data_IF_287064161587
#
_entry.id   IF_287064161587
#
_cell.length_a   1.000
_cell.length_b   1.000
_cell.length_c   1.000
_cell.angle_alpha   90.00
_cell.angle_beta   90.00
_cell.angle_gamma   90.00
#
_symmetry.space_group_name_H-M   'P 1'
#
loop_
_entity.id
_entity.type
_entity.pdbx_description
1 polymer ?
#
# COMPACT_ATOMS: atom_id res chain seq x y z
N UNK A 1 -19.46 -14.26 13.16
CA UNK A 1 -20.63 -15.10 11.45
C UNK A 1 -21.38 -16.01 12.08
N UNK A 2 -22.33 -16.65 11.32
CA UNK A 2 -23.67 -17.72 11.80
C UNK A 2 -22.82 -19.04 11.71
N UNK A 3 -21.60 -19.07 10.66
CA UNK A 3 -21.03 -20.61 10.04
C UNK A 3 -19.21 -19.86 10.55
N UNK A 4 -18.27 -21.22 11.12
CA UNK A 4 -17.04 -20.42 11.34
C UNK A 4 -16.45 -21.50 10.58
N UNK A 5 -15.91 -20.97 9.46
CA UNK A 5 -15.25 -22.06 8.63
C UNK A 5 -13.21 -21.65 8.84
N UNK A 6 -12.86 -22.97 9.13
CA UNK A 6 -11.67 -23.36 10.04
C UNK A 6 -11.13 -23.96 9.05
N UNK A 7 -9.90 -23.10 8.13
CA UNK A 7 -8.71 -24.19 7.14
C UNK A 7 -8.12 -24.30 8.02
N UNK A 8 -7.46 -25.70 8.46
CA UNK A 8 -6.26 -26.47 9.01
C UNK A 8 -5.13 -26.46 7.83
N UNK A 9 -3.79 -24.95 8.06
CA UNK A 9 -3.36 -24.89 7.13
C UNK A 9 -2.12 -26.25 7.34
N UNK A 10 -2.03 -27.20 7.00
CA UNK A 10 -1.23 -28.37 6.91
C UNK A 10 -0.14 -28.35 5.86
N UNK A 11 0.15 -27.63 5.60
CA UNK A 11 0.75 -27.49 4.39
C UNK A 11 2.23 -26.36 4.45
N UNK A 12 2.78 -27.19 4.14
CA UNK A 12 4.74 -26.14 4.36
C UNK A 12 5.22 -26.53 2.80
N UNK A 13 6.17 -25.48 2.28
CA UNK A 13 7.34 -25.62 1.18
C UNK A 13 8.47 -25.90 2.06
N UNK A 14 8.60 -27.29 1.81
CA UNK A 14 10.45 -27.59 2.08
C UNK A 14 11.34 -26.91 1.29
N UNK A 15 12.60 -27.78 1.21
CA UNK A 15 13.68 -27.07 0.42
C UNK A 15 13.41 -27.68 -1.28
N UNK A 16 13.43 -26.68 -1.61
CA UNK A 16 13.58 -26.35 -3.62
C UNK A 16 11.34 -25.82 -3.78
N UNK A 17 11.44 -25.55 -2.84
CA UNK A 17 9.73 -25.13 -2.71
C UNK A 17 8.81 -25.95 -2.99
N UNK A 18 9.00 -27.52 -2.92
CA UNK A 18 7.87 -28.38 -3.32
C UNK A 18 7.18 -28.18 -1.83
N UNK A 19 6.06 -28.20 -2.16
CA UNK A 19 4.57 -28.15 -1.43
C UNK A 19 4.86 -29.90 -0.53
N UNK A 20 5.09 -29.71 0.79
CA UNK A 20 4.45 -30.95 1.54
C UNK A 20 3.33 -30.78 2.43
N UNK A 21 2.70 -31.63 2.46
CA UNK A 21 1.88 -32.02 3.22
C UNK A 21 2.40 -32.55 4.59
N UNK A 22 1.58 -31.83 5.96
CA UNK A 22 1.69 -32.55 7.18
C UNK A 22 0.77 -33.31 7.66
N UNK A 23 1.31 -34.62 8.05
CA UNK A 23 0.94 -35.34 8.24
C UNK A 23 0.39 -35.26 9.61
N UNK A 24 -0.51 -34.30 10.39
CA UNK A 24 -0.35 -34.02 11.67
C UNK A 24 -2.16 -34.69 11.92
N UNK A 25 -2.40 -35.02 13.45
CA UNK A 25 -3.56 -35.87 13.76
C UNK A 25 -4.03 -34.16 14.50
N UNK A 26 -5.11 -33.34 14.63
CA UNK A 26 -5.40 -32.33 15.33
C UNK A 26 -7.00 -32.85 15.82
N UNK A 27 -6.70 -33.07 17.26
CA UNK A 27 -8.10 -33.42 17.94
C UNK A 27 -8.69 -32.00 17.67
N UNK A 28 -9.98 -32.04 16.76
CA UNK A 28 -10.73 -30.45 17.06
C UNK A 28 -11.87 -30.95 18.13
N UNK A 29 -12.04 -29.95 18.83
CA UNK A 29 -13.41 -30.28 20.33
C UNK A 29 -14.44 -30.31 19.76
N UNK A 30 -15.70 -30.73 19.79
CA UNK A 30 -17.11 -30.67 19.44
C UNK A 30 -17.24 -29.30 19.94
N UNK A 31 -16.75 -28.72 20.88
CA UNK A 31 -17.49 -27.16 21.67
C UNK A 31 -15.89 -26.32 21.40
N UNK A 32 -16.08 -25.29 20.74
CA UNK A 32 -14.93 -24.19 20.51
C UNK A 32 -15.19 -22.96 20.98
N UNK A 33 -14.94 -22.22 22.22
CA UNK A 33 -14.90 -21.03 22.83
C UNK A 33 -13.96 -20.63 22.49
N UNK A 34 -14.10 -19.24 21.45
CA UNK A 34 -12.83 -18.25 20.62
C UNK A 34 -13.62 -16.63 21.31
N UNK A 35 -14.59 -16.38 21.90
CA UNK A 35 -14.75 -14.86 22.52
C UNK A 35 -13.65 -14.38 22.88
N UNK A 36 -12.18 -15.10 23.38
CA UNK A 36 -11.48 -14.67 24.06
C UNK A 36 -10.82 -13.82 23.18
N UNK A 37 -10.54 -14.27 21.60
CA UNK A 37 -10.29 -13.73 20.50
C UNK A 37 -10.89 -12.37 19.86
N UNK A 38 -11.96 -12.41 20.56
CA UNK A 38 -12.33 -11.14 19.66
C UNK A 38 -11.59 -9.39 20.34
N UNK A 39 -11.03 -9.21 18.82
CA UNK A 39 -10.63 -7.97 19.27
C UNK A 39 -11.44 -6.59 20.04
N UNK A 40 -10.43 -5.64 20.70
CA UNK A 40 -11.35 -5.04 21.49
C UNK A 40 -11.01 -3.52 21.18
N UNK A 41 -10.37 -3.35 19.50
CA UNK A 41 -10.23 -1.93 18.68
C UNK A 41 -9.06 -1.47 19.32
N UNK A 42 -8.78 0.15 19.55
CA UNK A 42 -7.95 0.81 19.84
C UNK A 42 -8.43 1.12 21.54
N UNK A 43 -7.05 0.75 21.73
CA UNK A 43 -7.48 0.69 23.63
C UNK A 43 -6.44 2.22 23.57
N UNK A 44 -7.26 2.52 25.24
CA UNK A 44 -6.92 3.66 26.25
C UNK A 44 -5.32 3.61 26.36
N UNK A 45 -5.10 4.31 26.00
CA UNK A 45 -3.26 4.64 25.78
C UNK A 45 -2.37 4.28 24.58
N UNK A 46 -3.10 3.35 23.80
CA UNK A 46 -2.36 3.13 22.56
C UNK A 46 -2.58 4.18 21.95
N UNK A 47 -1.30 5.04 21.10
CA UNK A 47 -1.10 5.98 19.99
C UNK A 47 -1.30 5.90 18.53
N UNK A 48 -2.15 6.31 17.92
CA UNK A 48 -2.12 5.73 16.32
C UNK A 48 -0.76 5.57 15.26
N UNK A 49 -0.46 4.73 15.20
CA UNK A 49 1.21 4.96 13.93
C UNK A 49 0.51 6.54 12.84
N UNK A 50 1.02 7.44 12.60
CA UNK A 50 0.58 8.28 11.61
C UNK A 50 0.55 6.97 10.38
N UNK A 51 -0.81 7.76 9.58
CA UNK A 51 -1.00 7.11 7.96
C UNK A 51 0.03 7.34 7.69
N UNK A 52 0.84 6.04 7.16
CA UNK A 52 2.22 6.19 6.14
C UNK A 52 1.60 7.29 5.26
N UNK A 53 2.75 7.64 4.62
CA UNK A 53 1.79 8.85 3.74
C UNK A 53 2.21 7.99 1.87
N UNK A 54 0.95 6.97 2.15
CA UNK A 54 0.61 6.15 1.33
C UNK A 54 -1.11 6.39 0.87
N UNK A 55 -1.64 6.60 2.36
CA UNK A 55 -2.86 6.22 2.19
C UNK A 55 -4.04 7.39 3.47
N UNK A 56 -3.30 8.51 3.76
CA UNK A 56 -3.41 9.33 4.34
C UNK A 56 -3.86 10.32 2.72
N UNK A 57 -5.30 10.97 3.17
CA UNK A 57 -4.58 12.68 2.09
C UNK A 57 -4.48 13.47 2.60
N UNK A 58 -2.89 13.58 2.48
CA UNK A 58 -2.61 14.36 2.69
C UNK A 58 -2.92 15.04 1.36
N UNK A 59 -3.23 16.32 1.33
CA UNK A 59 -3.59 17.35 0.95
C UNK A 59 -2.28 17.50 -0.05
N UNK A 60 -1.64 16.45 -1.01
CA UNK A 60 -0.36 17.22 -1.84
C UNK A 60 -1.56 17.75 -3.08
N UNK A 61 -1.40 19.01 -2.17
CA UNK A 61 -1.56 20.28 -3.26
C UNK A 61 -1.08 19.56 -4.64
N UNK A 62 -1.53 19.80 -5.55
CA UNK A 62 -1.24 18.97 -6.95
C UNK A 62 -0.23 20.05 -7.73
N UNK A 63 1.47 19.31 -6.64
CA UNK A 63 2.18 19.99 -6.89
C UNK A 63 3.26 19.46 -7.83
N UNK A 64 3.28 19.43 -9.27
CA UNK A 64 4.17 19.37 -10.18
C UNK A 64 5.32 19.49 -9.73
N UNK A 65 6.55 18.15 -9.83
CA UNK A 65 7.85 18.46 -9.24
C UNK A 65 8.69 19.54 -10.38
N UNK A 66 9.36 20.57 -9.90
CA UNK A 66 10.00 21.55 -10.97
C UNK A 66 11.24 20.82 -11.86
N UNK A 67 10.94 20.80 -12.90
CA UNK A 67 12.25 19.59 -14.06
C UNK A 67 13.53 20.67 -13.28
N UNK A 68 13.72 21.90 -13.11
CA UNK A 68 15.16 22.04 -12.90
C UNK A 68 15.36 21.53 -11.23
N UNK A 69 14.48 21.66 -10.13
CA UNK A 69 15.11 20.93 -9.53
C UNK A 69 15.27 19.45 -9.04
N UNK A 70 14.99 19.00 -9.89
CA UNK A 70 14.76 17.54 -10.23
C UNK A 70 15.98 17.07 -11.49
N UNK A 71 16.25 17.79 -12.28
CA UNK A 71 17.57 17.69 -13.02
C UNK A 71 18.69 18.00 -12.34
N UNK A 72 18.77 19.33 -11.44
CA UNK A 72 20.07 19.06 -10.71
C UNK A 72 20.41 18.17 -10.12
N UNK A 73 19.21 17.53 -9.14
CA UNK A 73 19.26 16.53 -8.14
C UNK A 73 19.40 14.93 -9.22
N UNK A 74 19.22 14.77 -10.17
CA UNK A 74 19.53 13.54 -10.77
C UNK A 74 21.12 13.49 -11.43
N UNK A 75 21.17 15.13 -12.07
CA UNK A 75 23.38 15.30 -12.09
C UNK A 75 23.59 14.81 -10.98
N UNK A 76 23.69 14.98 -9.86
CA UNK A 76 24.35 14.27 -8.78
C UNK A 76 23.99 13.03 -8.33
N UNK A 77 23.58 12.36 -9.06
CA UNK A 77 23.41 10.60 -9.30
C UNK A 77 22.56 10.25 -8.52
N UNK A 78 21.42 11.16 -7.90
CA UNK A 78 19.86 10.34 -7.34
C UNK A 78 18.85 10.07 -8.11
N UNK A 79 17.94 8.73 -7.87
CA UNK A 79 17.14 8.19 -8.41
C UNK A 79 15.96 9.65 -8.86
N UNK A 80 15.05 8.93 -9.82
CA UNK A 80 14.54 10.45 -10.21
C UNK A 80 13.38 10.10 -10.09
N UNK A 81 12.45 9.31 -9.12
CA UNK A 81 11.78 8.82 -8.40
C UNK A 81 11.41 9.82 -7.15
N UNK A 82 12.80 9.50 -6.39
CA UNK A 82 13.40 10.23 -5.27
C UNK A 82 13.89 11.94 -5.26
N UNK A 83 13.79 12.77 -6.68
CA UNK A 83 13.89 13.92 -6.75
C UNK A 83 12.44 14.54 -6.74
N UNK A 84 11.36 13.95 -7.51
CA UNK A 84 10.34 13.55 -7.53
C UNK A 84 9.78 14.15 -6.71
N UNK A 85 9.72 13.54 -5.68
CA UNK A 85 9.33 12.80 -4.34
C UNK A 85 9.78 13.96 -3.35
N UNK A 86 10.94 14.38 -3.35
CA UNK A 86 12.05 15.75 -3.05
C UNK A 86 11.10 17.23 -3.55
N UNK A 87 11.27 16.97 -4.71
CA UNK A 87 10.90 18.63 -4.88
C UNK A 87 9.36 19.09 -4.51
N UNK A 88 8.34 17.50 -4.28
CA UNK A 88 6.97 17.92 -4.36
C UNK A 88 6.82 18.06 -2.58
N UNK A 89 7.63 17.45 -2.02
CA UNK A 89 7.57 17.41 -0.41
C UNK A 89 7.80 18.52 0.14
N UNK A 90 8.88 19.51 -0.67
CA UNK A 90 9.74 20.56 -0.33
C UNK A 90 8.53 21.48 -0.71
N UNK A 91 7.81 21.30 -1.62
CA UNK A 91 6.67 22.05 -2.31
C UNK A 91 7.74 23.07 -3.50
N UNK A 92 8.84 22.60 -3.92
CA UNK A 92 9.31 23.27 -4.92
C UNK A 92 10.22 24.89 -4.49
N UNK A 93 10.54 24.70 -3.00
CA UNK A 93 10.91 25.90 -2.45
C UNK A 93 12.29 25.99 -2.90
N UNK A 94 13.37 25.22 -3.26
CA UNK A 94 14.32 25.21 -3.97
C UNK A 94 15.10 23.59 -3.84
N UNK A 95 16.54 23.68 -4.60
CA UNK A 95 17.00 22.49 -4.80
C UNK A 95 17.89 21.48 -3.56
N UNK A 96 18.10 23.05 -2.63
CA UNK A 96 19.10 22.37 -1.35
C UNK A 96 18.08 22.44 -0.18
N UNK A 97 16.84 22.43 -0.42
CA UNK A 97 15.38 22.11 0.55
C UNK A 97 15.52 20.69 0.17
N UNK A 98 15.29 20.35 -1.04
CA UNK A 98 15.21 19.61 -1.78
C UNK A 98 16.24 18.19 -1.57
N UNK A 99 17.14 18.86 -1.56
CA UNK A 99 18.08 17.82 -1.03
C UNK A 99 18.78 17.11 0.25
N UNK A 100 17.86 18.41 1.06
CA UNK A 100 17.79 17.83 2.56
C UNK A 100 17.10 16.92 3.06
N UNK A 101 15.96 16.75 1.91
CA UNK A 101 14.94 16.27 2.46
C UNK A 101 15.16 14.76 1.53
N UNK A 102 15.53 14.97 0.35
CA UNK A 102 16.18 13.12 -0.16
C UNK A 102 17.32 12.52 0.88
N UNK A 103 17.95 13.70 1.61
CA UNK A 103 19.22 13.08 2.19
C UNK A 103 18.60 11.90 3.71
N UNK A 104 17.11 12.88 4.22
CA UNK A 104 16.46 12.00 5.11
C UNK A 104 15.72 10.79 5.28
N UNK A 105 15.36 10.43 3.41
CA UNK A 105 14.81 9.71 3.25
C UNK A 105 15.66 8.80 2.41
N UNK A 106 16.45 8.71 2.09
CA UNK A 106 17.18 7.77 0.54
C UNK A 106 17.06 6.65 1.15
N UNK A 107 16.76 6.27 2.32
CA UNK A 107 17.07 4.97 2.90
C UNK A 107 15.38 3.93 2.79
N UNK A 108 14.56 5.02 2.85
CA UNK A 108 13.31 4.55 2.49
C UNK A 108 12.72 4.20 1.60
N UNK A 109 11.82 2.71 1.83
CA UNK A 109 11.87 1.35 0.89
C UNK A 109 10.85 2.56 -0.10
N UNK A 110 11.23 2.32 -1.12
CA UNK A 110 10.78 3.06 -2.13
C UNK A 110 9.12 2.09 -3.04
N UNK A 111 8.29 3.68 -2.14
CA UNK A 111 7.12 3.47 -2.50
C UNK A 111 6.86 4.18 -3.42
N UNK A 112 6.63 3.55 -4.95
CA UNK A 112 6.07 4.34 -6.05
C UNK A 112 4.68 5.60 -5.74
N UNK A 113 5.35 6.86 -5.66
CA UNK A 113 4.56 7.70 -5.81
C UNK A 113 2.88 7.31 -6.54
N UNK A 114 2.00 7.26 -6.58
CA UNK A 114 1.17 7.15 -7.12
C UNK A 114 0.86 8.59 -7.71
N UNK A 115 1.71 8.42 -8.95
CA UNK A 115 1.27 9.46 -10.00
C UNK A 115 -0.26 8.71 -10.64
N UNK A 116 -0.73 9.42 -10.22
CA UNK A 116 -2.22 9.46 -11.44
C UNK A 116 -2.01 10.22 -12.78
N UNK A 117 -1.43 9.42 -13.70
CA UNK A 117 -1.38 9.72 -14.78
C UNK A 117 -2.82 10.19 -15.24
N UNK A 118 -2.97 11.76 -15.66
CA UNK A 118 -3.59 12.15 -15.80
C UNK A 118 -4.62 11.90 -17.67
N UNK A 119 -5.29 11.32 -16.96
CA UNK A 119 -6.72 10.78 -18.15
C UNK A 119 -6.24 10.33 -19.64
N UNK A 120 -5.76 9.36 -19.33
CA UNK A 120 -5.68 8.07 -20.48
C UNK A 120 -7.54 8.57 -20.42
N UNK A 121 -8.21 8.75 -21.76
CA UNK A 121 -9.60 8.46 -22.31
C UNK A 121 -9.65 7.04 -22.39
N UNK A 122 -10.63 6.61 -21.23
CA UNK A 122 -10.45 5.31 -21.36
C UNK A 122 -11.70 5.05 -22.25
N UNK A 123 -11.66 4.20 -23.07
CA UNK A 123 -12.96 4.02 -23.80
C UNK A 123 -13.48 3.04 -23.10
N UNK A 124 -14.90 3.23 -21.84
CA UNK A 124 -15.13 2.31 -21.46
C UNK A 124 -16.43 1.33 -22.09
N UNK A 125 -15.91 0.34 -22.44
CA UNK A 125 -16.98 -0.93 -22.80
C UNK A 125 -18.48 -0.82 -21.95
N UNK A 126 -19.24 -0.40 -22.82
CA UNK A 126 -20.33 -0.58 -22.35
C UNK A 126 -21.21 -1.89 -21.62
N UNK A 127 -20.58 -2.72 -22.52
CA UNK A 127 -21.03 -4.50 -22.14
C UNK A 127 -20.67 -4.64 -20.95
N UNK A 128 -19.18 -4.48 -20.70
CA UNK A 128 -18.89 -4.98 -19.14
C UNK A 128 -19.42 -4.13 -18.25
N UNK A 129 -20.08 -2.83 -18.08
CA UNK A 129 -20.56 -2.05 -17.49
C UNK A 129 -22.11 -2.70 -17.13
N UNK A 130 -22.59 -2.92 -18.30
CA UNK A 130 -23.83 -3.53 -17.84
C UNK A 130 -23.89 -5.32 -17.49
N UNK A 131 -22.82 -5.90 -17.68
CA UNK A 131 -22.15 -7.03 -16.94
C UNK A 131 -21.96 -6.84 -15.83
N UNK A 132 -21.62 -5.83 -15.20
CA UNK A 132 -21.73 -5.50 -13.88
C UNK A 132 -23.17 -5.03 -12.95
N UNK A 133 -23.67 -3.86 -13.72
CA UNK A 133 -25.09 -3.49 -13.88
C UNK A 133 -26.21 -4.84 -13.45
N UNK A 134 -25.47 -6.12 -14.31
CA UNK A 134 -26.38 -7.33 -13.76
C UNK A 134 -26.10 -7.94 -12.82
N UNK A 135 -24.70 -8.23 -12.18
CA UNK A 135 -24.09 -8.38 -11.34
C UNK A 135 -25.07 -7.54 -9.59
N UNK A 136 -25.48 -6.28 -9.83
CA UNK A 136 -26.27 -5.28 -8.72
C UNK A 136 -25.19 -4.50 -8.51
N UNK A 137 -24.10 -4.25 -8.80
CA UNK A 137 -23.34 -3.12 -8.80
C UNK A 137 -24.15 -1.75 -9.65
N UNK A 138 -24.35 -0.67 -8.37
CA UNK A 138 -24.80 0.56 -9.03
C UNK A 138 -23.53 1.31 -10.52
N UNK A 139 -24.34 1.94 -11.70
CA UNK A 139 -23.87 2.49 -12.79
C UNK A 139 -22.94 4.01 -11.98
#
# INVERSE_FOLDING_TARGET
PDYLVLHMRKFVMEDGWVPKKLDVYIDVPDTIDISHMRSKGLQPGEELLPESAGDGEAEMTRLVANENIVSQLLCMGFSQTLCEKAAINTSNVGVEEAMNWLLAHMDDPDVPVSHESQNATVSVDQSKVETLISFGFQE
#
